data_IF_224534129943
#
_entry.id   IF_224534129943
#
_cell.length_a   1.000
_cell.length_b   1.000
_cell.length_c   1.000
_cell.angle_alpha   90.00
_cell.angle_beta   90.00
_cell.angle_gamma   90.00
#
_symmetry.space_group_name_H-M   'P 1'
#
loop_
_entity.id
_entity.type
_entity.pdbx_description
1 polymer ?
#
# COMPACT_ATOMS: atom_id res chain seq x y z
N UNK A 1 -19.64 -4.64 -12.81
CA UNK A 1 -18.89 -5.25 -11.84
C UNK A 1 -18.22 -3.86 -11.02
N UNK A 2 -18.80 -3.45 -10.05
CA UNK A 2 -18.45 -2.35 -9.06
C UNK A 2 -17.53 -3.02 -8.60
N UNK A 3 -16.11 -3.11 -8.80
CA UNK A 3 -14.04 -3.14 -8.74
C UNK A 3 -14.28 -1.78 -7.54
N UNK A 4 -14.48 -2.45 -6.25
CA UNK A 4 -14.32 -1.15 -4.94
C UNK A 4 -12.87 -0.60 -5.22
N UNK A 5 -13.14 0.76 -6.14
CA UNK A 5 -12.04 1.82 -6.66
C UNK A 5 -10.73 1.61 -5.62
N UNK A 6 -11.28 1.48 -4.36
CA UNK A 6 -10.30 1.51 -3.14
C UNK A 6 -9.10 -0.29 -3.63
N UNK A 7 -9.68 -1.15 -3.69
CA UNK A 7 -8.92 -2.18 -3.65
C UNK A 7 -8.10 -2.30 -4.56
N UNK A 8 -8.87 -1.78 -5.73
CA UNK A 8 -8.10 -1.84 -7.23
C UNK A 8 -6.61 -0.92 -7.17
N UNK A 9 -6.91 -0.18 -6.71
CA UNK A 9 -5.60 1.42 -6.15
C UNK A 9 -5.01 0.50 -5.24
N UNK A 10 -5.38 -0.30 -4.20
CA UNK A 10 -4.10 -1.02 -3.18
C UNK A 10 -3.27 -1.97 -4.04
N UNK A 11 -4.09 -2.72 -4.74
CA UNK A 11 -3.74 -3.84 -5.63
C UNK A 11 -2.16 -3.08 -6.36
N UNK A 12 -2.94 -2.15 -7.30
CA UNK A 12 -1.67 -1.56 -8.20
C UNK A 12 -0.83 -0.80 -7.51
N UNK A 13 -0.88 -0.36 -5.80
CA UNK A 13 0.39 0.26 -5.01
C UNK A 13 1.38 -0.96 -4.81
N UNK A 14 0.93 -2.03 -4.21
CA UNK A 14 1.62 -2.92 -3.63
C UNK A 14 2.34 -3.59 -5.26
N UNK A 15 1.40 -3.57 -6.21
CA UNK A 15 2.38 -3.75 -7.34
C UNK A 15 3.59 -2.99 -8.13
N UNK A 16 3.32 -2.11 -8.05
CA UNK A 16 4.45 -0.98 -8.35
C UNK A 16 5.37 -0.93 -7.27
N UNK A 17 5.25 -0.92 -5.89
CA UNK A 17 6.17 -1.01 -4.69
C UNK A 17 6.93 -2.24 -4.91
N UNK A 18 6.50 -3.63 -5.36
CA UNK A 18 7.67 -4.28 -5.39
C UNK A 18 8.20 -4.66 -6.59
N UNK A 19 7.74 -3.40 -7.80
CA UNK A 19 8.51 -3.82 -9.19
C UNK A 19 9.38 -2.21 -9.34
N UNK A 20 9.20 -1.53 -8.73
CA UNK A 20 9.85 -0.59 -8.69
C UNK A 20 11.07 -0.33 -7.20
N UNK A 21 12.02 0.25 -7.22
CA UNK A 21 12.86 0.98 -6.16
C UNK A 21 12.10 1.46 -5.07
N UNK A 22 12.17 1.22 -3.66
CA UNK A 22 11.51 2.26 -2.67
C UNK A 22 11.97 3.83 -3.04
N UNK A 23 13.06 4.83 -3.74
CA UNK A 23 13.68 5.75 -4.01
C UNK A 23 12.33 6.40 -4.86
N UNK A 24 11.71 5.24 -5.76
CA UNK A 24 10.64 6.18 -7.00
C UNK A 24 9.26 5.89 -6.96
N UNK A 25 9.26 5.48 -5.45
CA UNK A 25 7.51 5.37 -5.36
C UNK A 25 7.18 6.30 -4.29
N UNK A 26 6.93 7.39 -4.99
CA UNK A 26 6.53 8.64 -4.19
C UNK A 26 5.14 8.61 -4.33
N UNK A 27 4.08 9.36 -3.61
CA UNK A 27 2.78 9.48 -3.71
C UNK A 27 2.19 10.04 -5.02
N UNK A 28 3.23 11.14 -5.45
CA UNK A 28 3.03 11.70 -6.69
C UNK A 28 2.84 10.39 -7.95
N UNK A 29 4.09 9.83 -8.06
CA UNK A 29 4.35 8.80 -9.27
C UNK A 29 3.81 8.09 -8.97
N UNK A 30 3.16 6.90 -8.04
CA UNK A 30 1.65 6.32 -7.69
C UNK A 30 0.57 6.91 -7.92
N UNK A 31 0.48 8.03 -7.73
CA UNK A 31 -0.80 9.01 -8.39
C UNK A 31 -1.08 8.86 -9.67
N UNK A 32 -0.09 9.38 -10.61
CA UNK A 32 -0.34 9.52 -11.89
C UNK A 32 -0.15 8.21 -12.55
N UNK A 33 0.48 7.06 -11.71
CA UNK A 33 0.41 5.70 -12.62
C UNK A 33 -1.01 5.30 -12.27
N UNK A 34 -1.65 5.40 -11.29
CA UNK A 34 -3.17 4.99 -11.32
C UNK A 34 -4.15 6.07 -11.33
N UNK A 35 -3.87 7.21 -11.94
CA UNK A 35 -4.79 8.08 -12.13
C UNK A 35 -5.63 8.48 -11.44
N UNK A 36 -5.23 8.75 -9.95
CA UNK A 36 -6.07 9.30 -8.88
C UNK A 36 -4.98 10.10 -7.77
N UNK A 37 -5.67 11.44 -7.33
CA UNK A 37 -4.63 11.84 -6.42
C UNK A 37 -4.13 11.18 -5.30
N UNK A 38 -2.71 12.07 -5.31
CA UNK A 38 -1.96 11.69 -4.35
C UNK A 38 -2.07 11.62 -2.79
N UNK A 39 -3.49 12.56 -2.61
CA UNK A 39 -3.96 12.14 -0.96
C UNK A 39 -4.53 10.94 -0.91
N UNK A 40 -5.53 10.56 -1.87
CA UNK A 40 -5.67 9.33 -1.92
C UNK A 40 -4.69 8.47 -1.86
N UNK A 41 -3.84 8.26 -2.27
CA UNK A 41 -2.48 7.30 -2.33
C UNK A 41 -2.12 7.32 -1.01
N UNK A 42 -1.83 8.32 -0.35
CA UNK A 42 -0.92 8.64 1.23
C UNK A 42 -2.11 8.08 1.78
N UNK A 43 -3.70 8.21 1.82
CA UNK A 43 -4.84 7.71 2.73
C UNK A 43 -4.73 5.59 3.03
N UNK A 44 -4.47 5.06 1.51
CA UNK A 44 -4.40 3.87 0.63
C UNK A 44 -3.43 3.23 1.32
N UNK A 45 -1.70 4.29 1.67
CA UNK A 45 -0.47 3.54 1.98
C UNK A 45 -0.13 3.63 3.37
N UNK A 46 -1.60 4.58 4.42
CA UNK A 46 -1.17 4.82 5.78
C UNK A 46 -2.27 3.56 6.15
N UNK A 47 -3.17 3.06 5.74
CA UNK A 47 -3.58 1.60 5.94
C UNK A 47 -2.99 0.86 5.61
N UNK A 48 -2.23 0.27 4.43
CA UNK A 48 -1.43 -0.88 4.14
C UNK A 48 -0.47 -1.00 5.24
N UNK A 49 0.36 0.16 5.72
CA UNK A 49 0.85 0.62 6.78
C UNK A 49 0.99 0.06 8.09
N UNK A 50 -0.24 0.70 8.50
CA UNK A 50 -0.86 0.31 9.79
C UNK A 50 -1.14 -1.17 9.84
N UNK A 51 -1.73 -1.90 9.01
CA UNK A 51 -1.88 -3.61 8.80
C UNK A 51 -0.77 -4.46 8.46
N UNK A 52 0.24 -3.51 7.86
CA UNK A 52 1.63 -4.56 7.67
C UNK A 52 2.12 -4.87 8.90
N UNK A 53 2.32 -3.19 10.07
CA UNK A 53 2.45 -3.07 11.37
C UNK A 53 1.88 -4.29 12.17
N UNK A 54 0.72 -3.80 12.16
CA UNK A 54 -0.24 -4.97 12.78
C UNK A 54 0.20 -6.55 13.18
N UNK A 55 0.49 -6.90 11.71
CA UNK A 55 0.95 -8.10 11.12
C UNK A 55 2.14 -8.48 11.69
N UNK A 56 3.19 -7.88 11.77
CA UNK A 56 4.62 -7.85 12.57
C UNK A 56 4.54 -7.85 13.78
N UNK A 57 3.56 -7.13 14.51
CA UNK A 57 3.64 -7.32 15.84
C UNK A 57 2.81 -8.43 16.31
N UNK A 58 2.06 -8.89 15.71
CA UNK A 58 1.49 -10.07 16.15
C UNK A 58 2.12 -11.57 16.03
N UNK A 59 3.34 -11.30 15.09
CA UNK A 59 4.19 -12.19 14.27
C UNK A 59 4.96 -12.49 15.34
N UNK A 60 5.64 -11.56 16.41
CA UNK A 60 6.39 -11.50 17.23
C UNK A 60 6.26 -12.10 18.74
N UNK A 61 4.73 -12.59 18.81
CA UNK A 61 4.50 -13.31 19.98
C UNK A 61 3.99 -15.11 19.63
N UNK A 62 4.07 -15.41 18.50
CA UNK A 62 4.45 -16.45 18.05
C UNK A 62 6.02 -16.92 17.97
N UNK A 63 7.00 -16.30 18.14
CA UNK A 63 8.05 -16.92 18.18
C UNK A 63 9.06 -17.18 19.83
N UNK A 64 8.23 -16.74 21.00
CA UNK A 64 8.21 -16.87 22.25
C UNK A 64 7.53 -18.19 23.09
N UNK A 65 6.89 -19.16 22.06
CA UNK A 65 6.47 -20.57 22.96
C UNK A 65 7.87 -21.86 22.50
#
# INVERSE_FOLDING_TARGET
>A
MKISSRFTIAVHILSLLKSNPPSICTSEYIGESVNTNPVIIRKVLSYLKKQVLLKYAAAQEELTS
#
